data_IF_504494265998
#
_entry.id   IF_504494265998
#
_cell.length_a   1.000
_cell.length_b   1.000
_cell.length_c   1.000
_cell.angle_alpha   90.00
_cell.angle_beta   90.00
_cell.angle_gamma   90.00
#
_symmetry.space_group_name_H-M   'P 1'
#
loop_
_entity.id
_entity.type
_entity.pdbx_description
1 polymer ?
#
# COMPACT_ATOMS: atom_id res chain seq x y z
N UNK A 1 9.23 19.31 8.94
CA UNK A 1 9.98 18.58 8.18
C UNK A 1 8.61 17.39 7.34
N UNK A 2 8.50 18.03 6.17
CA UNK A 2 7.71 16.88 5.25
C UNK A 2 7.55 15.19 5.55
N UNK A 3 6.86 14.99 5.78
CA UNK A 3 7.05 13.60 6.05
C UNK A 3 7.28 12.51 4.45
N UNK A 4 8.60 11.81 4.58
CA UNK A 4 9.17 11.40 3.41
C UNK A 4 8.16 10.28 2.67
N UNK A 5 7.74 9.47 3.54
CA UNK A 5 6.54 8.08 3.07
C UNK A 5 4.93 9.11 3.99
N UNK A 6 3.91 8.57 2.67
CA UNK A 6 2.85 8.70 2.91
C UNK A 6 2.13 7.78 2.64
N UNK A 7 0.92 7.27 3.06
CA UNK A 7 0.07 6.50 2.95
C UNK A 7 -0.54 6.40 1.71
N UNK A 8 -1.24 5.80 0.76
CA UNK A 8 -1.90 6.54 -0.45
C UNK A 8 -3.30 5.38 -0.61
N UNK A 9 -3.99 5.39 -0.60
CA UNK A 9 -5.03 4.61 -0.84
C UNK A 9 -5.38 4.45 -2.35
N UNK A 10 -5.18 3.05 -3.12
CA UNK A 10 -5.13 2.54 -3.76
C UNK A 10 -6.46 1.49 -4.27
N UNK A 11 -7.12 1.40 -5.69
CA UNK A 11 -7.92 0.65 -6.08
C UNK A 11 -7.40 -1.19 -6.12
N UNK A 12 -7.66 -2.00 -5.63
CA UNK A 12 -8.08 -3.16 -5.85
C UNK A 12 -8.90 -3.74 -6.72
N UNK A 13 -8.81 -4.51 -7.99
CA UNK A 13 -9.81 -5.39 -8.85
C UNK A 13 -9.14 -6.42 -8.37
N UNK A 14 -10.23 -7.27 -7.71
CA UNK A 14 -10.17 -8.63 -7.30
C UNK A 14 -10.84 -9.76 -8.63
N UNK A 15 -9.97 -10.23 -9.52
CA UNK A 15 -10.34 -10.71 -10.27
C UNK A 15 -10.63 -12.43 -10.07
N UNK A 16 -11.74 -13.25 -9.75
CA UNK A 16 -11.52 -14.25 -9.06
C UNK A 16 -11.34 -15.51 -10.75
N UNK A 17 -10.45 -16.16 -10.04
CA UNK A 17 -10.38 -16.99 -11.67
C UNK A 17 -11.11 -18.39 -11.65
N UNK A 18 -11.99 -18.91 -12.97
CA UNK A 18 -12.79 -20.06 -12.88
C UNK A 18 -11.88 -21.63 -13.25
N UNK A 19 -12.23 -22.42 -12.50
CA UNK A 19 -12.01 -23.47 -13.46
C UNK A 19 -13.10 -24.69 -14.41
N UNK A 20 -12.23 -24.99 -15.50
CA UNK A 20 -12.91 -25.92 -16.29
C UNK A 20 -14.14 -26.35 -16.14
N UNK A 21 -15.53 -26.27 -16.51
CA UNK A 21 -16.87 -26.45 -16.15
C UNK A 21 -17.93 -25.60 -15.49
N UNK A 22 -16.94 -24.56 -14.72
CA UNK A 22 -17.71 -23.74 -13.79
C UNK A 22 -18.78 -22.71 -14.54
N UNK A 23 -19.76 -22.36 -14.72
CA UNK A 23 -20.52 -21.62 -15.19
C UNK A 23 -20.90 -19.90 -14.46
N UNK A 24 -20.74 -20.16 -12.86
CA UNK A 24 -20.82 -19.20 -12.34
C UNK A 24 -19.58 -18.30 -11.85
N UNK A 25 -19.49 -17.42 -12.94
CA UNK A 25 -19.06 -15.97 -12.88
C UNK A 25 -18.91 -15.41 -11.64
N UNK A 26 -18.18 -15.25 -10.75
CA UNK A 26 -18.75 -13.96 -9.54
C UNK A 26 -18.03 -12.58 -10.48
N UNK A 27 -18.86 -11.67 -10.01
CA UNK A 27 -18.33 -10.37 -10.36
C UNK A 27 -16.88 -9.60 -10.15
N UNK A 28 -16.05 -9.23 -10.47
CA UNK A 28 -14.71 -8.70 -9.64
C UNK A 28 -15.09 -7.73 -8.87
N UNK A 29 -14.80 -7.92 -7.44
CA UNK A 29 -14.48 -7.19 -6.35
C UNK A 29 -14.09 -5.72 -6.91
N UNK A 30 -14.20 -4.87 -6.42
CA UNK A 30 -13.85 -3.74 -5.96
C UNK A 30 -13.32 -3.56 -4.46
N UNK A 31 -12.11 -3.51 -4.28
CA UNK A 31 -11.65 -3.55 -3.26
C UNK A 31 -10.74 -2.46 -2.53
N UNK A 32 -10.10 -2.33 -1.90
CA UNK A 32 -9.20 -1.62 -1.53
C UNK A 32 -7.58 -2.00 -0.62
N UNK A 33 -6.63 -0.99 -1.43
CA UNK A 33 -5.96 -1.27 -0.45
C UNK A 33 -4.76 0.52 -0.73
N UNK A 34 -3.69 -0.22 1.03
CA UNK A 34 -2.90 1.05 0.95
C UNK A 34 -1.66 0.69 0.95
N UNK A 35 -1.09 1.85 -0.01
CA UNK A 35 0.30 1.53 -0.23
C UNK A 35 1.46 2.64 0.73
N UNK A 36 2.71 2.23 0.64
CA UNK A 36 3.16 3.51 1.06
C UNK A 36 4.02 4.03 -0.15
N UNK A 37 3.75 5.33 -0.29
CA UNK A 37 4.71 6.19 -1.71
C UNK A 37 6.10 6.78 -0.77
N UNK A 38 7.24 6.85 -1.41
CA UNK A 38 8.04 7.84 -1.04
C UNK A 38 7.92 8.99 -1.83
N UNK A 39 8.17 10.43 -1.28
CA UNK A 39 7.41 11.64 -2.04
C UNK A 39 8.72 11.83 -2.83
N UNK A 40 9.79 11.43 -2.13
CA UNK A 40 10.77 12.60 -3.32
C UNK A 40 11.02 11.47 -4.63
N UNK A 41 10.76 10.16 -4.58
CA UNK A 41 11.45 9.37 -5.65
C UNK A 41 9.67 9.14 -6.49
N UNK A 42 8.66 9.48 -6.05
CA UNK A 42 7.17 9.09 -6.42
C UNK A 42 7.00 7.61 -6.29
N UNK A 43 7.62 6.70 -6.17
CA UNK A 43 7.51 5.63 -5.89
C UNK A 43 7.14 4.78 -4.94
N UNK A 44 6.36 3.71 -4.99
CA UNK A 44 5.92 3.09 -3.92
C UNK A 44 6.89 1.89 -3.23
N UNK A 45 6.42 1.25 -1.79
CA UNK A 45 7.36 0.86 -1.12
C UNK A 45 6.46 -0.72 -0.79
N UNK A 46 6.87 -2.10 -1.06
CA UNK A 46 6.23 -3.38 -0.69
C UNK A 46 5.05 -3.66 -1.58
N UNK A 47 4.18 -4.83 -1.39
CA UNK A 47 3.43 -4.81 -2.02
C UNK A 47 2.06 -4.40 -1.73
N UNK A 48 1.84 -3.55 -0.67
CA UNK A 48 0.66 -2.98 0.18
C UNK A 48 -0.22 -3.78 1.16
N UNK A 49 -0.81 -3.49 1.85
CA UNK A 49 -1.54 -3.24 2.82
C UNK A 49 -3.42 -3.29 2.85
N UNK A 50 -3.89 -4.74 3.12
CA UNK A 50 -5.26 -4.67 2.81
C UNK A 50 -5.93 -3.93 4.09
N UNK A 51 -5.45 -3.79 5.43
CA UNK A 51 -5.99 -2.44 6.13
C UNK A 51 -4.96 -1.46 6.28
N UNK A 52 -5.96 0.56 6.33
CA UNK A 52 -5.03 1.31 6.53
C UNK A 52 -4.48 1.45 7.59
N UNK A 53 -4.77 1.17 8.72
CA UNK A 53 -4.31 1.24 9.81
C UNK A 53 -2.93 0.63 10.16
N UNK A 54 -2.53 -0.59 9.47
CA UNK A 54 -1.56 -1.59 9.48
C UNK A 54 0.01 -0.22 8.49
N UNK A 55 -0.99 -0.06 7.60
CA UNK A 55 0.09 0.50 6.55
C UNK A 55 0.14 2.34 7.20
N UNK A 56 -0.40 2.71 7.93
CA UNK A 56 -0.33 3.91 8.91
C UNK A 56 1.01 3.67 9.63
N UNK A 57 0.51 2.42 10.45
CA UNK A 57 1.46 1.87 11.75
C UNK A 57 3.29 2.15 10.87
N UNK A 58 3.12 1.40 9.65
CA UNK A 58 4.62 1.18 9.20
C UNK A 58 4.86 2.69 8.49
N UNK A 59 4.09 3.14 7.96
CA UNK A 59 4.22 4.47 7.60
C UNK A 59 5.32 5.33 8.55
N UNK A 60 4.69 5.71 9.74
CA UNK A 60 5.75 6.36 10.88
C UNK A 60 6.39 5.81 11.17
N UNK A 61 6.67 4.29 11.12
CA UNK A 61 7.79 3.74 11.58
C UNK A 61 9.05 4.23 10.72
N UNK A 62 8.89 4.34 9.72
CA UNK A 62 9.60 4.62 8.09
C UNK A 62 9.99 6.10 8.33
N UNK A 63 9.27 6.72 8.34
CA UNK A 63 9.37 8.27 9.04
C UNK A 63 10.28 8.52 9.99
N UNK A 64 9.82 7.92 11.18
CA UNK A 64 10.70 7.82 12.64
C UNK A 64 12.52 7.52 12.32
N UNK A 65 12.86 6.31 11.20
CA UNK A 65 13.89 5.83 11.08
C UNK A 65 14.31 6.59 10.35
N UNK A 66 13.99 7.24 9.47
CA UNK A 66 14.53 8.14 8.02
C UNK A 66 14.71 9.67 8.73
N UNK A 67 13.68 9.62 9.75
CA UNK A 67 14.44 11.29 10.18
C UNK A 67 15.31 10.90 11.62
N UNK A 68 15.77 10.30 12.01
CA UNK A 68 17.20 9.73 12.38
C UNK A 68 18.31 9.61 11.31
N UNK A 69 18.14 9.20 10.26
CA UNK A 69 19.11 8.90 9.70
C UNK A 69 19.60 10.44 9.14
N UNK A 70 18.39 11.61 8.73
CA UNK A 70 18.80 12.77 8.36
C UNK A 70 19.54 13.73 9.14
N UNK A 71 19.53 13.21 10.55
CA UNK A 71 19.93 13.95 11.74
C UNK A 71 21.76 13.50 12.08
N UNK A 72 21.72 12.50 11.41
CA UNK A 72 23.21 11.90 11.80
C UNK A 72 24.48 12.42 10.64
N UNK A 73 23.74 13.19 9.78
CA UNK A 73 24.07 13.45 8.46
C UNK A 73 25.37 15.03 9.25
#
# INVERSE_FOLDING_TARGET
>A
MEDIFVVKRCNKIIIHGRREGENEHLPPDAAVWYRIADTRTEGFIGDGYDVEEDAQRVCRQLNAKSQVTARQS
#
